data_IF_512698478829
#
_entry.id   IF_512698478829
#
_cell.length_a   1.000
_cell.length_b   1.000
_cell.length_c   1.000
_cell.angle_alpha   90.00
_cell.angle_beta   90.00
_cell.angle_gamma   90.00
#
_symmetry.space_group_name_H-M   'P 1'
#
loop_
_entity.id
_entity.type
_entity.pdbx_description
1 polymer ?
#
# COMPACT_ATOMS: atom_id res chain seq x y z
N UNK A 1 20.09 9.46 2.31
CA UNK A 1 19.03 9.27 1.39
C UNK A 1 17.08 9.64 1.78
N UNK A 2 16.29 9.95 0.84
CA UNK A 2 14.89 10.24 1.63
C UNK A 2 14.12 8.98 2.29
N UNK A 3 14.80 8.08 2.42
CA UNK A 3 14.82 6.66 3.33
C UNK A 3 15.00 7.01 4.64
N UNK A 4 16.30 6.92 4.78
CA UNK A 4 16.70 7.28 5.96
C UNK A 4 16.90 8.73 6.84
N UNK A 5 15.89 9.64 6.10
CA UNK A 5 15.58 10.92 6.92
C UNK A 5 14.41 10.72 7.31
N UNK A 6 13.53 10.10 6.15
CA UNK A 6 12.25 9.02 7.09
C UNK A 6 12.01 8.56 8.17
N UNK A 7 12.96 7.61 8.18
CA UNK A 7 13.27 6.88 9.92
C UNK A 7 13.77 7.60 10.85
N UNK A 8 14.07 8.94 10.55
CA UNK A 8 14.50 9.29 12.05
C UNK A 8 13.63 10.69 12.38
N UNK A 9 12.29 10.94 11.23
CA UNK A 9 11.56 12.04 11.51
C UNK A 9 9.97 11.23 11.69
N UNK A 10 9.80 10.09 11.10
CA UNK A 10 8.61 9.49 10.99
C UNK A 10 8.43 8.30 12.76
N UNK A 11 7.29 7.52 12.60
CA UNK A 11 6.91 6.53 13.38
C UNK A 11 7.78 5.33 12.97
N UNK A 12 8.46 4.58 13.83
CA UNK A 12 9.17 3.54 13.38
C UNK A 12 9.08 2.67 12.46
N UNK A 13 7.23 2.50 12.27
CA UNK A 13 6.99 1.88 11.25
C UNK A 13 6.25 2.91 9.55
N UNK A 14 5.85 2.99 8.87
CA UNK A 14 5.67 3.90 8.31
C UNK A 14 4.99 2.92 6.52
N UNK A 15 4.31 3.24 6.30
CA UNK A 15 3.21 2.60 5.32
C UNK A 15 2.89 3.57 4.33
N UNK A 16 3.06 3.98 3.01
CA UNK A 16 3.43 5.35 2.16
C UNK A 16 3.07 4.58 1.29
N UNK A 17 1.85 5.18 1.03
CA UNK A 17 0.40 5.02 -0.09
C UNK A 17 1.38 5.75 -1.56
N UNK A 18 0.42 5.28 -2.82
CA UNK A 18 1.64 6.33 -3.50
C UNK A 18 2.34 6.81 -3.97
N UNK A 19 2.89 5.60 -3.46
CA UNK A 19 4.61 6.32 -3.86
C UNK A 19 4.77 5.49 -5.50
N UNK A 20 6.02 6.19 -6.02
CA UNK A 20 6.33 6.07 -6.87
C UNK A 20 6.96 4.31 -7.19
N UNK A 21 6.39 4.17 -8.40
CA UNK A 21 6.40 2.84 -9.38
C UNK A 21 7.80 2.52 -10.70
N UNK A 22 8.28 1.78 -10.68
CA UNK A 22 9.15 1.51 -11.44
C UNK A 22 8.63 1.14 -12.60
N UNK A 23 7.09 0.14 -12.32
CA UNK A 23 6.63 -0.14 -13.34
C UNK A 23 5.41 0.73 -13.87
N UNK A 24 5.54 0.90 -15.31
CA UNK A 24 4.99 1.91 -16.05
C UNK A 24 3.38 1.92 -15.88
N UNK A 25 3.08 3.10 -15.65
CA UNK A 25 1.64 3.54 -15.18
C UNK A 25 0.96 2.24 -13.76
N UNK A 26 1.91 2.63 -12.91
CA UNK A 26 1.61 1.79 -12.22
C UNK A 26 1.68 2.81 -10.66
N UNK A 27 1.29 2.60 -9.34
CA UNK A 27 1.66 3.01 -7.96
C UNK A 27 2.07 1.94 -7.40
N UNK A 28 2.46 2.50 -5.66
CA UNK A 28 2.92 1.40 -4.92
C UNK A 28 2.41 1.70 -3.52
N UNK A 29 2.18 0.73 -2.62
CA UNK A 29 2.49 0.91 -1.52
C UNK A 29 3.74 0.61 -0.60
N UNK A 30 4.27 1.75 0.00
CA UNK A 30 5.91 1.39 0.14
C UNK A 30 5.80 1.29 2.05
N UNK A 31 6.47 0.18 2.20
CA UNK A 31 6.82 0.00 3.80
C UNK A 31 8.06 0.25 4.21
N UNK A 32 8.16 0.86 5.15
CA UNK A 32 9.79 1.03 5.85
C UNK A 32 9.49 1.31 7.45
N UNK A 33 10.52 0.43 7.65
CA UNK A 33 10.73 0.27 9.15
C UNK A 33 11.77 0.37 9.30
N UNK A 34 12.91 -0.09 10.48
CA UNK A 34 14.08 -0.23 11.33
C UNK A 34 15.21 -1.04 10.68
N UNK A 35 14.54 -2.25 10.28
CA UNK A 35 15.07 -3.31 9.13
C UNK A 35 15.09 -3.41 8.15
N UNK A 36 14.06 -2.78 6.98
CA UNK A 36 13.27 -3.09 5.63
C UNK A 36 12.98 -1.70 4.95
N UNK A 37 13.43 -2.04 4.03
CA UNK A 37 12.19 -0.91 3.16
C UNK A 37 11.19 -2.03 1.90
N UNK A 38 10.03 -1.99 1.70
CA UNK A 38 9.42 -3.14 1.19
C UNK A 38 8.62 -1.84 -0.06
N UNK A 39 8.78 -1.99 -1.34
CA UNK A 39 7.31 -2.02 -2.21
C UNK A 39 7.12 -2.78 -3.12
N UNK A 40 5.78 -2.98 -2.64
CA UNK A 40 4.78 -3.85 -3.31
C UNK A 40 3.80 -2.10 -4.03
N UNK A 41 3.81 -3.37 -5.82
CA UNK A 41 3.27 -1.96 -6.68
C UNK A 41 1.75 -2.94 -7.64
N UNK A 42 1.13 -2.33 -7.88
CA UNK A 42 -0.02 -2.18 -8.58
C UNK A 42 -0.12 -1.35 -9.90
N UNK A 43 -1.56 -1.83 -10.97
CA UNK A 43 -1.71 -0.58 -12.10
C UNK A 43 -2.39 0.19 -11.50
N UNK A 44 -2.14 1.49 -12.13
CA UNK A 44 -2.87 2.67 -11.86
C UNK A 44 -4.45 2.48 -12.09
N UNK A 45 -5.54 2.63 -11.17
CA UNK A 45 -7.26 3.01 -12.20
C UNK A 45 -7.25 3.96 -12.11
N UNK A 46 -7.32 5.15 -13.02
CA UNK A 46 -8.56 6.14 -13.23
C UNK A 46 -9.46 6.36 -12.27
N UNK A 47 -9.34 7.69 -11.71
CA UNK A 47 -10.59 8.10 -11.06
C UNK A 47 -11.03 7.30 -10.17
N UNK A 48 -10.38 6.49 -8.65
CA UNK A 48 -10.48 5.80 -7.99
C UNK A 48 -11.42 6.62 -6.83
N UNK A 49 -12.61 5.44 -6.63
CA UNK A 49 -13.39 6.16 -5.32
C UNK A 49 -12.45 6.39 -4.08
N UNK A 50 -13.14 6.81 -3.25
CA UNK A 50 -12.55 7.49 -2.02
C UNK A 50 -12.45 6.45 -1.12
N UNK A 51 -11.73 6.65 0.07
CA UNK A 51 -11.25 5.76 0.69
C UNK A 51 -10.35 4.68 0.94
N UNK A 52 -9.45 4.18 -0.62
CA UNK A 52 -8.55 3.30 -0.61
C UNK A 52 -7.54 3.29 0.47
N UNK A 53 -7.41 4.70 0.95
CA UNK A 53 -6.22 4.83 2.34
C UNK A 53 -6.88 3.95 3.28
N UNK A 54 -7.74 4.05 3.87
CA UNK A 54 -8.44 3.51 5.05
C UNK A 54 -8.58 2.04 4.88
N UNK A 55 -8.88 1.69 3.61
CA UNK A 55 -9.27 0.42 3.54
C UNK A 55 -7.53 -0.31 3.21
N UNK A 56 -6.46 0.13 2.57
CA UNK A 56 -5.41 -0.02 3.19
C UNK A 56 -4.68 -0.04 4.29
N UNK A 57 -4.50 0.73 5.15
CA UNK A 57 -4.71 0.78 6.47
C UNK A 57 -5.29 -0.39 7.33
N UNK A 58 -6.70 -0.58 7.55
CA UNK A 58 -7.76 -1.38 8.00
C UNK A 58 -7.03 -2.60 7.57
N UNK A 59 -6.80 -3.10 6.08
CA UNK A 59 -6.94 -4.36 5.96
C UNK A 59 -5.40 -4.81 6.36
N UNK A 60 -4.20 -3.81 6.23
CA UNK A 60 -2.95 -4.02 6.04
C UNK A 60 -2.38 -4.41 7.94
N UNK A 61 -3.42 -3.06 8.78
CA UNK A 61 -3.08 -3.90 10.44
C UNK A 61 -3.77 -4.83 10.49
N UNK A 62 -4.76 -5.23 10.45
CA UNK A 62 -5.72 -6.56 10.50
C UNK A 62 -4.78 -7.80 10.73
N UNK A 63 -4.23 -7.64 9.34
CA UNK A 63 -3.03 -9.00 9.15
C UNK A 63 -1.54 -8.90 9.90
N UNK A 64 -1.45 -7.34 10.21
CA UNK A 64 -0.21 -7.67 11.69
C UNK A 64 -0.68 -8.07 12.44
N UNK A 65 -1.72 -7.93 12.76
CA UNK A 65 -2.30 -8.09 13.98
C UNK A 65 -2.94 -9.67 14.27
N UNK A 66 -2.98 -10.32 13.06
CA UNK A 66 -3.43 -11.67 12.73
C UNK A 66 -1.92 -12.30 13.10
N UNK A 67 -0.39 -12.04 13.21
CA UNK A 67 0.63 -12.63 12.92
C UNK A 67 1.12 -12.85 11.62
N UNK A 68 0.68 -11.97 10.62
CA UNK A 68 1.43 -12.25 9.27
C UNK A 68 2.47 -11.42 9.32
N UNK A 69 3.68 -11.77 8.71
CA UNK A 69 4.83 -11.22 8.74
C UNK A 69 4.64 -9.87 7.22
N UNK A 70 5.56 -8.67 8.04
CA UNK A 70 5.51 -7.88 7.02
C UNK A 70 5.08 -7.76 5.44
N UNK A 71 6.72 -8.36 4.78
CA UNK A 71 6.00 -8.95 3.40
C UNK A 71 4.81 -9.49 2.92
N UNK A 72 4.50 -10.37 3.35
CA UNK A 72 3.65 -10.90 2.97
C UNK A 72 1.88 -10.12 3.62
N UNK A 73 1.50 -9.26 4.77
CA UNK A 73 0.62 -8.40 4.83
C UNK A 73 0.58 -7.06 3.69
N UNK A 74 1.89 -6.83 3.53
CA UNK A 74 2.30 -5.74 2.60
C UNK A 74 1.78 -6.32 1.22
N UNK A 75 2.41 -7.69 0.09
CA UNK A 75 1.72 -7.97 -0.69
C UNK A 75 0.35 -8.24 -1.32
N UNK A 76 -0.44 -8.84 0.42
CA UNK A 76 -1.71 -9.02 -0.08
C UNK A 76 -2.51 -8.38 0.29
N UNK A 77 -1.99 -7.04 1.00
CA UNK A 77 -3.09 -5.98 1.11
C UNK A 77 -3.01 -5.09 0.06
N UNK A 78 -2.07 -4.83 -1.46
CA UNK A 78 -2.02 -4.28 -2.01
C UNK A 78 -2.92 -5.29 -3.19
N UNK A 79 -2.72 -6.43 -3.42
CA UNK A 79 -3.16 -7.05 -4.15
C UNK A 79 -4.85 -7.39 -3.91
N UNK A 80 -5.27 -7.01 -2.48
CA UNK A 80 -6.58 -6.92 -1.81
C UNK A 80 -7.61 -5.59 -2.48
N UNK A 81 -6.60 -4.88 -2.25
CA UNK A 81 -7.12 -3.23 -1.98
C UNK A 81 -7.54 -3.20 -3.59
N UNK A 82 -6.21 -3.37 -4.38
CA UNK A 82 -6.64 -3.75 -6.12
C UNK A 82 -7.64 -4.02 -6.56
N UNK A 83 -8.20 -5.53 -6.47
CA UNK A 83 -8.72 -6.31 -6.65
C UNK A 83 -10.27 -5.50 -6.71
N UNK A 84 -10.53 -5.15 -5.51
CA UNK A 84 -11.47 -4.29 -4.52
C UNK A 84 -11.94 -3.25 -5.80
N UNK A 85 -11.01 -2.41 -6.37
CA UNK A 85 -10.92 -1.41 -6.90
C UNK A 85 -11.45 -1.62 -8.73
N UNK A 86 -10.35 -2.74 -9.26
CA UNK A 86 -10.73 -3.19 -10.53
C UNK A 86 -11.81 -3.60 -10.34
N UNK A 87 -12.98 -4.64 -9.50
CA UNK A 87 -14.38 -4.70 -9.59
C UNK A 87 -15.16 -3.61 -9.60
N UNK A 88 -15.02 -2.05 -8.54
CA UNK A 88 -15.44 -1.29 -8.41
C UNK A 88 -15.47 -0.64 -9.88
N UNK A 89 -14.55 -0.42 -10.05
CA UNK A 89 -14.12 0.57 -11.35
C UNK A 89 -14.80 0.27 -12.54
N UNK A 90 -15.48 -1.57 -13.05
CA UNK A 90 -15.87 -2.16 -13.54
C UNK A 90 -17.05 -1.86 -13.99
N UNK A 91 -17.33 -1.81 -12.59
CA UNK A 91 -19.07 -1.44 -12.05
C UNK A 91 -19.84 -0.19 -12.63
N UNK A 92 -18.69 0.86 -12.67
CA UNK A 92 -19.23 2.04 -13.08
C UNK A 92 -19.24 2.97 -11.94
N UNK A 93 -18.59 2.32 -10.70
CA UNK A 93 -18.65 3.26 -9.37
C UNK A 93 -19.21 4.44 -9.25
N UNK A 94 -20.44 5.02 -9.06
CA UNK A 94 -21.20 5.87 -8.46
C UNK A 94 -20.50 7.04 -9.23
#
# INVERSE_FOLDING_TARGET
>A
SVTAAALHAGPSTMLVTSAPSSMTGGTGNFLLDGSQALLAEHRMIDKPPNGLGDLTAAVYLARILSGQPAIKALQSTTAAVYEILARTAKRGGD
#
